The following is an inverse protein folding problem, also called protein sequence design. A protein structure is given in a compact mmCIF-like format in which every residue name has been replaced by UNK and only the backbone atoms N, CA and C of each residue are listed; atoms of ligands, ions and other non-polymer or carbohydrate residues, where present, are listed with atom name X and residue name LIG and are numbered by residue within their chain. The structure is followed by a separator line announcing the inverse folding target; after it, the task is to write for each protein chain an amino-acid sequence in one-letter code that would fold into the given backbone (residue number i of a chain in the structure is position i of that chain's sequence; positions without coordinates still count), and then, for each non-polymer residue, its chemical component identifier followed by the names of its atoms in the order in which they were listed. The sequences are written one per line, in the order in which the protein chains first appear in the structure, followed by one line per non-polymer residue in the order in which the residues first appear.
data_IF_111475677235
#
_entry.id   IF_111475677235
#
_cell.length_a   1.000
_cell.length_b   1.000
_cell.length_c   1.000
_cell.angle_alpha   90.00
_cell.angle_beta   90.00
_cell.angle_gamma   90.00
#
_symmetry.space_group_name_H-M   'P 1'
#
loop_
_entity.id
_entity.type
_entity.pdbx_description
1 polymer ?
#
# COMPACT_ATOMS: atom_id res chain seq x y z
N UNK A 1 -7.33 -6.67 -3.47
CA UNK A 1 -5.99 -6.51 -3.55
C UNK A 1 -5.23 -6.41 -5.17
N UNK A 2 -4.17 -6.01 -5.50
CA UNK A 2 -3.88 -6.10 -6.47
C UNK A 2 -2.64 -7.07 -7.25
N UNK A 3 -3.00 -7.40 -8.40
CA UNK A 3 -1.82 -8.52 -9.13
C UNK A 3 -1.09 -7.14 -9.93
N UNK A 4 0.91 -7.78 -9.22
CA UNK A 4 1.73 -7.37 -10.40
C UNK A 4 2.68 -8.21 -11.06
N UNK A 5 2.30 -7.79 -12.11
CA UNK A 5 2.81 -8.71 -13.77
C UNK A 5 4.33 -8.30 -13.82
N UNK A 6 5.40 -9.26 -13.47
CA UNK A 6 6.93 -8.60 -13.09
C UNK A 6 7.53 -9.24 -14.61
N UNK A 7 8.43 -8.22 -14.92
CA UNK A 7 9.77 -8.53 -16.01
C UNK A 7 10.28 -10.28 -15.18
N UNK A 8 10.72 -10.41 -14.20
CA UNK A 8 11.62 -10.80 -13.55
C UNK A 8 12.80 -10.40 -13.44
N UNK A 9 12.94 -9.02 -14.02
CA UNK A 9 14.29 -8.26 -14.09
C UNK A 9 14.64 -7.17 -12.52
N UNK A 10 13.29 -7.39 -11.55
CA UNK A 10 13.08 -6.63 -10.61
C UNK A 10 12.60 -6.98 -9.55
N UNK A 11 13.05 -6.97 -8.35
CA UNK A 11 12.41 -7.37 -7.38
C UNK A 11 11.48 -6.35 -6.27
N UNK A 12 11.80 -5.12 -6.90
CA UNK A 12 11.28 -3.50 -6.25
C UNK A 12 9.84 -3.27 -6.77
N UNK A 13 9.10 -3.82 -6.55
CA UNK A 13 7.84 -4.20 -7.65
C UNK A 13 6.39 -3.02 -6.91
N UNK A 14 6.87 -1.82 -6.18
CA UNK A 14 6.25 -1.04 -5.54
C UNK A 14 5.29 -0.44 -6.97
N UNK A 15 3.81 -0.62 -6.71
CA UNK A 15 3.12 -0.14 -7.75
C UNK A 15 2.76 1.49 -7.81
N UNK A 16 3.65 2.13 -6.84
CA UNK A 16 3.39 3.58 -7.10
C UNK A 16 4.42 3.93 -7.92
N UNK A 17 3.85 4.58 -9.09
CA UNK A 17 4.81 5.43 -9.89
C UNK A 17 6.23 5.81 -9.67
N UNK A 18 6.36 6.36 -8.49
CA UNK A 18 7.06 7.23 -7.84
C UNK A 18 8.40 7.18 -7.21
N UNK A 19 8.31 5.45 -7.25
CA UNK A 19 9.27 4.65 -6.08
C UNK A 19 10.57 4.89 -7.03
N UNK A 20 10.81 4.47 -8.06
CA UNK A 20 12.04 4.16 -9.10
C UNK A 20 12.88 5.65 -9.00
N UNK A 21 13.00 6.31 -8.71
CA UNK A 21 13.86 7.64 -8.75
C UNK A 21 15.32 7.18 -8.62
N UNK A 22 15.90 6.43 -9.88
CA UNK A 22 17.28 6.33 -10.23
C UNK A 22 17.51 7.78 -10.42
N UNK A 23 17.86 8.69 -10.05
CA UNK A 23 18.97 9.62 -10.47
C UNK A 23 17.86 10.91 -9.89
N UNK A 24 16.90 11.27 -9.72
CA UNK A 24 15.91 12.72 -9.53
C UNK A 24 16.69 13.05 -8.14
N UNK A 25 17.74 14.08 -7.94
CA UNK A 25 17.91 14.91 -7.22
C UNK A 25 16.72 15.58 -6.58
N UNK A 26 16.13 14.84 -5.27
CA UNK A 26 15.13 16.52 -4.64
C UNK A 26 15.18 17.48 -4.51
N UNK A 27 15.35 18.42 -5.34
CA UNK A 27 15.52 20.00 -5.55
C UNK A 27 14.19 20.34 -6.76
N UNK A 28 12.99 20.79 -6.39
CA UNK A 28 12.34 21.56 -7.27
C UNK A 28 11.16 20.36 -7.40
N UNK A 29 9.76 21.59 -7.95
CA UNK A 29 8.88 21.32 -8.27
C UNK A 29 8.92 20.29 -9.84
N UNK A 30 8.82 19.25 -9.88
CA UNK A 30 8.66 17.82 -11.03
C UNK A 30 7.28 17.40 -10.64
N UNK A 31 6.47 18.12 -11.58
CA UNK A 31 5.22 17.27 -11.89
C UNK A 31 5.08 16.17 -12.11
N UNK A 32 4.00 15.21 -11.24
CA UNK A 32 4.11 13.80 -11.01
C UNK A 32 3.88 12.69 -12.32
N UNK A 33 3.26 13.46 -13.44
CA UNK A 33 3.04 13.45 -14.56
C UNK A 33 3.67 13.13 -15.67
N UNK A 34 5.16 13.46 -14.97
CA UNK A 34 6.03 13.23 -16.39
C UNK A 34 7.39 12.30 -15.99
N UNK A 35 6.81 11.87 -14.38
CA UNK A 35 7.51 10.37 -14.22
C UNK A 35 8.13 9.15 -15.16
N UNK A 36 9.27 8.44 -15.70
CA UNK A 36 8.73 7.24 -16.51
C UNK A 36 7.85 6.44 -15.86
N UNK A 37 6.77 5.77 -16.60
CA UNK A 37 6.22 5.27 -16.56
C UNK A 37 6.62 3.63 -16.21
N UNK A 38 7.00 3.22 -15.17
CA UNK A 38 7.04 1.89 -14.75
C UNK A 38 6.18 0.67 -15.37
N UNK A 39 7.06 0.48 -16.59
CA UNK A 39 6.34 -0.84 -17.50
C UNK A 39 5.34 -2.16 -16.44
N UNK A 40 5.36 -2.01 -15.16
CA UNK A 40 4.78 -2.73 -14.62
C UNK A 40 3.21 -2.81 -14.67
N UNK A 41 2.23 -3.95 -15.51
CA UNK A 41 0.84 -4.23 -15.45
C UNK A 41 0.83 -4.50 -14.21
N UNK A 42 -0.37 -3.77 -13.95
CA UNK A 42 -1.25 -3.84 -12.45
C UNK A 42 -2.62 -4.07 -13.22
N UNK A 43 -3.24 -5.15 -12.39
CA UNK A 43 -5.06 -5.52 -11.85
C UNK A 43 -5.60 -5.83 -10.95
N UNK A 44 -7.03 -5.68 -10.78
CA UNK A 44 -7.29 -6.12 -9.56
C UNK A 44 -7.32 -7.19 -9.46
N UNK A 45 -7.18 -7.75 -8.08
CA UNK A 45 -7.43 -8.99 -7.95
C UNK A 45 -8.28 -9.21 -6.55
N UNK A 46 -8.58 -10.58 -6.60
CA UNK A 46 -9.16 -11.26 -4.93
C UNK A 46 -8.33 -12.22 -4.64
N UNK A 47 -7.47 -12.11 -4.15
CA UNK A 47 -6.61 -13.69 -3.43
C UNK A 47 -7.71 -14.78 -2.95
N UNK A 48 -7.22 -16.03 -2.43
CA UNK A 48 -7.92 -16.86 -1.72
C UNK A 48 -8.00 -16.53 -1.01
N UNK A 49 -9.22 -16.76 -0.12
CA UNK A 49 -9.64 -16.81 1.65
C UNK A 49 -8.25 -16.91 2.45
N UNK A 50 -7.65 -18.24 2.81
CA UNK A 50 -6.72 -18.56 2.92
C UNK A 50 -5.67 -17.28 3.11
N UNK A 51 -5.38 -16.73 1.99
CA UNK A 51 -3.95 -15.81 1.70
C UNK A 51 -4.58 -14.01 2.47
N UNK A 52 -5.70 -14.32 2.38
CA UNK A 52 -6.56 -13.04 3.02
C UNK A 52 -6.27 -13.08 4.38
N UNK A 53 -6.71 -13.96 5.14
CA UNK A 53 -6.25 -14.42 6.42
C UNK A 53 -5.19 -14.71 6.66
N UNK A 54 -3.83 -14.94 6.02
CA UNK A 54 -2.45 -14.98 6.59
C UNK A 54 -2.38 -13.54 6.50
N UNK A 55 -2.75 -12.80 5.89
CA UNK A 55 -2.23 -11.42 5.62
C UNK A 55 -2.79 -10.82 7.06
N UNK A 56 -4.16 -11.15 6.95
CA UNK A 56 -4.57 -10.32 8.68
C UNK A 56 -4.03 -10.57 10.00
N UNK A 57 -3.39 -11.89 9.33
CA UNK A 57 -2.48 -13.04 10.63
C UNK A 57 -1.50 -11.75 10.53
N UNK A 58 -0.37 -11.61 9.68
CA UNK A 58 0.38 -10.75 9.78
C UNK A 58 0.33 -9.43 10.52
N UNK A 59 -0.43 -8.87 9.57
CA UNK A 59 -0.83 -7.17 10.08
C UNK A 59 -0.87 -7.08 11.96
N UNK A 60 -1.72 -8.38 12.36
CA UNK A 60 -2.20 -8.68 13.32
C UNK A 60 -1.00 -8.90 14.61
N UNK A 61 -0.23 -9.49 14.50
CA UNK A 61 0.97 -10.24 14.65
C UNK A 61 1.86 -8.62 14.43
N UNK A 62 2.04 -8.13 13.53
CA UNK A 62 2.96 -6.76 13.50
C UNK A 62 2.56 -5.63 13.99
N UNK A 63 1.02 -5.88 14.60
CA UNK A 63 0.34 -4.77 15.62
C UNK A 63 0.12 -3.29 14.53
N UNK A 64 0.07 -4.23 13.03
CA UNK A 64 -0.24 -2.73 12.06
C UNK A 64 -1.84 -2.60 11.75
N UNK A 65 -2.21 -1.09 12.03
CA UNK A 65 -3.92 -1.14 11.50
C UNK A 65 -3.86 -1.10 10.15
N UNK A 66 -3.02 -0.39 9.74
CA UNK A 66 -2.80 -0.21 8.03
C UNK A 66 -1.13 -0.47 7.46
N UNK A 67 -1.20 -0.70 5.97
CA UNK A 67 0.23 -1.18 5.50
C UNK A 67 -0.14 -1.91 4.24
N UNK A 68 1.08 -2.50 3.74
CA UNK A 68 1.14 -3.37 2.36
C UNK A 68 1.87 -4.88 2.87
N UNK A 69 1.46 -6.07 2.06
CA UNK A 69 2.29 -6.62 2.66
C UNK A 69 2.08 -7.63 0.97
N UNK A 70 3.42 -7.61 0.66
CA UNK A 70 3.46 -8.10 -0.80
C UNK A 70 3.97 -10.08 -0.67
N UNK A 71 3.46 -10.48 -1.87
CA UNK A 71 3.81 -12.06 -1.85
C UNK A 71 4.20 -12.22 -2.92
N UNK A 72 5.01 -13.61 -3.18
CA UNK A 72 4.99 -14.38 -4.85
C UNK A 72 4.15 -15.71 -4.53
N UNK A 73 3.60 -16.20 -5.34
CA UNK A 73 3.39 -17.67 -5.55
C UNK A 73 4.58 -18.70 -6.43
N UNK A 74 4.69 -19.15 -5.44
CA UNK A 74 5.49 -20.66 -6.07
C UNK A 74 5.50 -21.10 -6.70
N UNK A 75 5.81 -20.93 -8.41
CA UNK A 75 5.30 -22.27 -9.30
C UNK A 75 5.50 -23.93 -9.28
N UNK A 76 6.38 -24.01 -8.58
CA UNK A 76 7.05 -25.36 -8.22
C UNK A 76 6.04 -25.68 -7.43
N UNK A 77 5.45 -25.14 -6.02
CA UNK A 77 4.87 -26.19 -5.15
C UNK A 77 3.68 -25.42 -4.60
N UNK A 78 3.50 -24.01 -5.38
CA UNK A 78 1.92 -23.46 -5.10
C UNK A 78 2.17 -22.40 -3.90
N UNK A 79 3.38 -22.45 -3.21
CA UNK A 79 2.94 -21.73 -1.76
C UNK A 79 2.96 -19.95 -2.07
N UNK A 80 2.69 -19.54 -0.84
CA UNK A 80 2.99 -17.70 -0.73
C UNK A 80 3.99 -17.37 -0.12
N UNK A 81 4.89 -16.77 -0.52
CA UNK A 81 6.07 -16.37 -0.44
C UNK A 81 5.96 -14.84 0.27
N UNK A 82 5.73 -14.80 1.13
CA UNK A 82 5.68 -13.16 1.80
C UNK A 82 7.05 -12.89 1.88
N UNK A 83 7.22 -11.26 1.38
CA UNK A 83 8.42 -11.42 1.22
C UNK A 83 8.83 -9.59 1.92
N UNK A 84 7.36 -8.43 1.61
CA UNK A 84 7.60 -7.21 2.25
C UNK A 84 6.52 -7.24 3.00
N UNK A 85 6.52 -6.42 3.98
CA UNK A 85 5.26 -6.02 5.07
C UNK A 85 6.20 -4.75 5.66
N UNK A 86 5.21 -3.57 4.96
CA UNK A 86 5.29 -2.22 4.93
C UNK A 86 3.90 -1.37 5.50
N UNK A 87 4.12 -0.97 6.55
CA UNK A 87 2.78 0.01 7.30
C UNK A 87 2.87 1.47 6.92
N UNK A 88 4.05 1.83 5.69
CA UNK A 88 4.08 2.89 4.85
C UNK A 88 3.96 2.82 3.56
N UNK A 89 3.11 1.52 3.04
CA UNK A 89 3.02 1.54 2.15
C UNK A 89 2.65 2.85 1.03
N UNK A 90 3.19 2.48 -0.42
CA UNK A 90 2.39 3.62 -1.09
C UNK A 90 1.02 3.33 -1.68
N UNK A 91 -0.18 3.68 -1.86
CA UNK A 91 -0.85 3.17 -2.74
C UNK A 91 -0.61 3.07 -4.52
N UNK A 92 -1.36 2.34 -5.20
CA UNK A 92 -0.92 1.95 -6.75
C UNK A 92 -1.47 3.51 -7.06
N UNK A 93 -1.06 3.80 -8.14
CA UNK A 93 -1.51 4.85 -9.29
C UNK A 93 -2.76 4.87 -9.62
N UNK A 94 -3.81 5.51 -9.40
CA UNK A 94 -5.34 5.67 -9.93
C UNK A 94 -5.85 4.39 -9.42
N UNK A 95 -5.93 4.44 -8.42
CA UNK A 95 -6.61 3.16 -7.24
C UNK A 95 -8.11 3.36 -7.20
N UNK A 96 -8.83 4.56 -7.57
CA UNK A 96 -10.06 4.68 -7.66
C UNK A 96 -10.62 3.54 -9.09
N UNK A 97 -9.61 3.66 -10.24
CA UNK A 97 -10.13 2.73 -11.11
C UNK A 97 -9.17 1.62 -10.90
N UNK A 98 -8.55 0.55 -10.30
CA UNK A 98 -7.73 -0.29 -10.25
C UNK A 98 -8.57 -1.02 -9.17
N UNK A 99 -8.82 -0.63 -7.75
CA UNK A 99 -9.43 -1.68 -7.05
C UNK A 99 -10.78 -0.86 -6.46
N UNK A 100 -11.27 -0.22 -6.96
CA UNK A 100 -12.52 0.24 -6.95
C UNK A 100 -13.17 1.07 -6.48
N UNK A 101 -11.79 1.62 -4.98
CA UNK A 101 -12.91 2.95 -4.26
C UNK A 101 -11.24 3.76 -4.37
N UNK A 102 -11.40 4.96 -3.79
CA UNK A 102 -10.58 6.08 -3.29
C UNK A 102 -9.42 5.45 -1.79
N UNK A 103 -8.65 4.83 -2.10
CA UNK A 103 -8.11 4.30 -0.79
C UNK A 103 -7.46 5.86 0.21
N UNK A 104 -7.29 6.89 -0.02
CA UNK A 104 -7.19 8.08 0.39
C UNK A 104 -8.21 8.68 1.25
N UNK A 105 -9.69 8.75 1.00
CA UNK A 105 -10.34 8.87 1.72
C UNK A 105 -10.82 7.70 2.67
N UNK A 106 -10.62 6.64 2.09
CA UNK A 106 -11.03 5.46 3.33
C UNK A 106 -9.63 5.83 4.58
N UNK A 107 -8.26 6.38 4.42
CA UNK A 107 -6.94 6.47 5.05
C UNK A 107 -7.66 7.85 5.68
N UNK A 108 -8.79 8.87 5.21
CA UNK A 108 -8.43 10.05 5.83
C UNK A 108 -10.28 9.67 7.32
N UNK A 109 -10.94 8.99 6.44
CA UNK A 109 -12.12 8.27 7.43
C UNK A 109 -11.91 7.84 8.64
N UNK A 110 -10.44 6.61 8.91
CA UNK A 110 -9.96 5.88 9.64
C UNK A 110 -9.36 6.75 10.49
N UNK A 111 -8.36 7.74 10.25
CA UNK A 111 -7.63 8.98 10.78
C UNK A 111 -8.75 9.69 11.73
N UNK A 112 -9.85 10.34 10.80
CA UNK A 112 -11.27 10.73 11.98
C UNK A 112 -11.47 10.08 12.99
N UNK A 113 -11.80 8.61 12.70
CA UNK A 113 -12.19 7.64 13.88
C UNK A 113 -11.07 7.58 15.34
N UNK A 114 -9.48 7.73 14.96
CA UNK A 114 -8.27 7.42 15.63
C UNK A 114 -8.49 8.37 16.04
N UNK A 115 -8.88 9.68 16.11
CA UNK A 115 -8.98 10.63 16.50
C UNK A 115 -9.66 10.95 17.61
N UNK A 116 -10.69 10.59 17.45
CA UNK A 116 -11.93 10.60 18.29
C UNK A 116 -12.19 9.54 18.88
N UNK A 117 -11.26 8.29 19.20
CA UNK A 117 -10.86 7.48 19.70
C UNK A 117 -9.96 8.26 20.86
N UNK A 118 -8.72 8.90 20.43
CA UNK A 118 -7.55 9.30 21.22
C UNK A 118 -8.50 10.18 22.35
N UNK A 119 -9.37 11.03 21.46
CA UNK A 119 -9.70 11.91 22.46
C UNK A 119 -11.10 11.78 23.29
N UNK A 120 -11.60 10.79 23.29
CA UNK A 120 -11.99 9.84 24.52
C UNK A 120 -11.34 9.01 25.54
N UNK A 121 -10.53 8.46 24.99
CA UNK A 121 -9.39 8.04 25.70
C UNK A 121 -8.90 8.75 26.86
N UNK A 122 -8.30 9.86 26.26
CA UNK A 122 -7.10 10.79 26.80
C UNK A 122 -7.91 11.45 27.71
N UNK A 123 -9.43 12.06 27.57
CA UNK A 123 -10.30 13.18 28.38
C UNK A 123 -10.11 14.68 27.56
N UNK A 124 -9.20 14.41 26.57
CA UNK A 124 -8.34 16.32 26.00
C UNK A 124 -8.77 15.97 24.59
N UNK A 125 -9.64 16.75 23.88
CA UNK A 125 -9.69 16.85 22.61
C UNK A 125 -8.20 18.00 22.45
N UNK A 126 -6.93 16.91 21.49
CA UNK A 126 -6.30 17.71 21.00
C UNK A 126 -7.06 18.47 19.98
N UNK A 127 -7.25 20.07 20.40
CA UNK A 127 -7.12 21.82 19.53
C UNK A 127 -5.80 21.42 18.48
N UNK A 128 -5.97 21.13 17.31
CA UNK A 128 -5.12 21.28 15.91
C UNK A 128 -5.50 22.71 15.90
N UNK A 129 -5.06 23.40 17.05
CA UNK A 129 -5.10 24.98 16.47
C UNK A 129 -3.71 25.25 15.91
N UNK A 130 -2.98 25.45 14.89
CA UNK A 130 -1.78 25.61 14.32
C UNK A 130 -2.05 26.77 13.34
#
# INVERSE_FOLDING_TARGET
AIKVYTTGESFNLCPAEICQTEGVSVAGDVCVADAPKSGLVVEACQPPAELIDAVERIAAAARMDMGGVEYLTDESDGRALFYDINALSNFVADAARVVGFDPHARLVDFLEEEVRRCATATGSRFSAAG
#
